data_IF_652842192644
#
_entry.id   IF_652842192644
#
_cell.length_a   1.000
_cell.length_b   1.000
_cell.length_c   1.000
_cell.angle_alpha   90.00
_cell.angle_beta   90.00
_cell.angle_gamma   90.00
#
_symmetry.space_group_name_H-M   'P 1'
#
loop_
_entity.id
_entity.type
_entity.pdbx_description
1 polymer ?
#
# COMPACT_ATOMS: atom_id res chain seq x y z
N UNK A 1 -2.00 45.63 -29.02
CA UNK A 1 -2.91 44.28 -29.32
C UNK A 1 -2.45 43.39 -28.71
N UNK A 2 -4.02 42.42 -28.32
CA UNK A 2 -3.52 41.25 -27.28
C UNK A 2 -4.31 40.03 -27.98
N UNK A 3 -3.49 39.47 -28.43
CA UNK A 3 -4.46 37.98 -29.37
C UNK A 3 -5.40 37.08 -29.02
N UNK A 4 -6.39 37.04 -29.15
CA UNK A 4 -7.09 36.49 -28.90
C UNK A 4 -7.38 34.90 -28.81
N UNK A 5 -6.96 34.19 -27.87
CA UNK A 5 -7.11 32.83 -26.86
C UNK A 5 -8.24 32.48 -26.04
N UNK A 6 -9.71 33.57 -26.39
CA UNK A 6 -10.58 33.24 -26.04
C UNK A 6 -11.63 32.49 -26.85
N UNK A 7 -12.15 31.40 -26.47
CA UNK A 7 -13.44 30.32 -26.58
C UNK A 7 -12.57 29.37 -26.92
N UNK A 8 -11.70 28.28 -26.57
CA UNK A 8 -11.37 26.94 -26.72
C UNK A 8 -10.99 26.13 -25.23
N UNK A 9 -11.09 26.45 -24.44
CA UNK A 9 -11.77 26.15 -23.31
C UNK A 9 -12.54 25.02 -23.00
N UNK A 10 -12.44 23.83 -22.72
CA UNK A 10 -13.25 22.77 -22.66
C UNK A 10 -13.11 22.76 -21.24
N UNK A 11 -14.59 22.67 -20.30
CA UNK A 11 -14.65 22.14 -19.02
C UNK A 11 -15.06 20.92 -19.07
N UNK A 12 -14.71 19.81 -18.46
CA UNK A 12 -15.13 18.43 -18.87
C UNK A 12 -15.81 18.23 -17.24
N UNK A 13 -15.97 19.15 -16.23
CA UNK A 13 -16.86 19.06 -15.35
C UNK A 13 -18.26 19.33 -15.77
N UNK A 14 -18.81 20.46 -16.48
CA UNK A 14 -20.12 21.06 -16.92
C UNK A 14 -20.39 20.44 -18.46
N UNK A 15 -19.35 20.63 -19.25
CA UNK A 15 -19.15 20.35 -21.00
C UNK A 15 -19.31 22.29 -21.14
N UNK A 16 -19.20 23.05 -20.57
CA UNK A 16 -19.38 24.55 -20.58
C UNK A 16 -17.67 24.71 -21.50
N UNK A 17 -17.97 26.12 -22.22
CA UNK A 17 -16.79 26.49 -22.81
C UNK A 17 -15.82 27.63 -22.24
N UNK A 18 -15.10 28.10 -22.60
CA UNK A 18 -14.49 29.71 -22.08
C UNK A 18 -13.68 29.37 -20.11
N UNK A 19 -13.67 28.12 -19.92
CA UNK A 19 -13.48 27.67 -18.49
C UNK A 19 -12.58 26.62 -18.61
N UNK A 20 -11.72 26.36 -17.30
CA UNK A 20 -11.04 25.03 -17.27
C UNK A 20 -11.97 24.24 -16.00
N UNK A 21 -12.16 23.14 -16.18
CA UNK A 21 -12.55 22.21 -14.96
C UNK A 21 -12.22 22.70 -13.82
N UNK A 22 -11.15 23.35 -13.28
CA UNK A 22 -10.46 23.56 -12.15
C UNK A 22 -11.16 24.86 -11.77
N UNK A 23 -11.63 25.87 -12.64
CA UNK A 23 -12.53 27.19 -12.26
C UNK A 23 -13.89 27.02 -12.60
N UNK A 24 -14.38 25.81 -12.82
CA UNK A 24 -16.06 25.83 -13.08
C UNK A 24 -16.57 25.84 -11.79
N UNK A 25 -17.69 25.99 -11.60
CA UNK A 25 -18.59 26.75 -10.55
C UNK A 25 -19.89 26.10 -10.37
N UNK A 26 -20.03 25.63 -11.65
CA UNK A 26 -21.40 24.36 -11.98
C UNK A 26 -20.87 22.95 -10.67
N UNK A 27 -22.19 22.51 -10.25
CA UNK A 27 -21.92 21.47 -9.66
C UNK A 27 -21.32 20.64 -10.49
N UNK A 28 -20.63 19.47 -9.45
CA UNK A 28 -20.01 18.55 -10.75
C UNK A 28 -21.08 17.65 -11.32
N UNK A 29 -20.91 16.91 -12.19
CA UNK A 29 -21.60 15.83 -13.01
C UNK A 29 -22.06 14.67 -11.79
N UNK A 30 -23.03 14.50 -11.59
CA UNK A 30 -23.36 12.68 -11.66
C UNK A 30 -22.32 11.95 -12.24
N UNK A 31 -21.74 11.36 -11.67
CA UNK A 31 -20.95 9.93 -12.16
C UNK A 31 -22.19 8.93 -12.39
N UNK A 32 -21.33 8.47 -14.75
CA UNK A 32 -22.83 7.38 -14.12
C UNK A 32 -22.20 5.69 -13.66
N UNK A 33 -23.56 5.02 -13.56
CA UNK A 33 -23.72 3.71 -12.91
C UNK A 33 -22.21 2.75 -13.43
N UNK A 34 -21.78 3.03 -14.49
CA UNK A 34 -20.50 2.68 -14.99
C UNK A 34 -19.64 2.57 -14.29
N UNK A 35 -19.21 4.05 -14.75
CA UNK A 35 -17.77 4.41 -14.02
C UNK A 35 -18.02 4.18 -12.58
N UNK A 36 -19.11 4.19 -11.67
CA UNK A 36 -18.96 3.86 -10.04
C UNK A 36 -19.00 2.26 -9.81
N UNK A 37 -19.18 1.41 -10.81
CA UNK A 37 -18.77 0.10 -10.53
C UNK A 37 -17.64 -0.06 -10.75
N UNK A 38 -16.69 0.62 -11.78
CA UNK A 38 -15.53 0.07 -12.26
C UNK A 38 -14.89 0.79 -10.59
N UNK A 39 -14.92 2.37 -10.49
CA UNK A 39 -13.71 2.22 -9.81
C UNK A 39 -14.34 1.64 -8.34
N UNK A 40 -15.67 1.29 -7.89
CA UNK A 40 -15.64 0.21 -6.45
C UNK A 40 -15.04 -0.98 -6.93
N UNK A 41 -14.71 -1.42 -7.76
CA UNK A 41 -13.93 -2.53 -8.16
C UNK A 41 -12.75 -2.84 -8.47
N UNK A 42 -11.92 -0.78 -8.67
CA UNK A 42 -10.58 -0.96 -8.64
C UNK A 42 -10.32 -0.60 -7.23
N UNK A 43 -11.16 0.04 -6.00
CA UNK A 43 -10.71 0.06 -4.60
C UNK A 43 -10.84 -0.80 -4.23
N UNK A 44 -11.78 -2.29 -4.22
CA UNK A 44 -11.83 -3.95 -3.45
C UNK A 44 -10.42 -4.29 -4.06
N UNK A 45 -9.67 -4.11 -5.42
CA UNK A 45 -8.48 -4.75 -5.41
C UNK A 45 -7.32 -4.22 -4.84
N UNK A 46 -7.60 -3.00 -4.64
CA UNK A 46 -6.81 -2.36 -4.01
C UNK A 46 -6.71 -2.25 -2.59
N UNK A 47 -8.03 -2.84 -2.06
CA UNK A 47 -7.92 -3.02 -0.73
C UNK A 47 -7.18 -5.19 -0.42
N UNK A 48 -7.68 -5.40 -1.19
CA UNK A 48 -7.40 -6.64 -1.07
C UNK A 48 -5.51 -6.72 -1.15
N UNK A 49 -5.13 -5.79 -1.87
CA UNK A 49 -3.99 -5.69 -2.82
C UNK A 49 -3.06 -5.86 -0.99
N UNK A 50 -3.71 -4.41 -0.28
CA UNK A 50 -3.14 -3.56 0.93
C UNK A 50 -3.34 -5.24 1.97
N UNK A 51 -4.29 -5.83 2.25
CA UNK A 51 -4.23 -7.13 3.26
C UNK A 51 -3.24 -7.70 3.04
N UNK A 52 -3.40 -8.16 1.72
CA UNK A 52 -1.78 -9.22 1.58
C UNK A 52 -0.46 -8.82 1.91
N UNK A 53 -0.59 -7.36 1.48
CA UNK A 53 0.53 -7.31 1.89
C UNK A 53 1.26 -6.92 3.51
N UNK A 54 0.01 -6.39 4.35
CA UNK A 54 -0.30 -6.60 5.84
C UNK A 54 0.17 -7.88 6.28
N UNK A 55 -0.29 -9.18 5.50
CA UNK A 55 -0.36 -10.28 6.18
C UNK A 55 1.10 -10.96 5.67
N UNK A 56 1.80 -10.82 4.47
CA UNK A 56 3.30 -11.09 3.91
C UNK A 56 4.23 -10.10 4.99
N UNK A 57 3.85 -8.65 5.36
CA UNK A 57 4.64 -8.44 6.34
C UNK A 57 5.09 -8.82 7.97
N UNK A 58 3.95 -9.15 8.31
CA UNK A 58 3.65 -9.35 9.64
C UNK A 58 4.31 -11.46 9.43
N UNK A 59 4.24 -12.37 8.55
CA UNK A 59 4.46 -13.66 8.05
C UNK A 59 6.16 -13.37 8.27
N UNK A 60 6.89 -12.49 7.47
CA UNK A 60 8.20 -11.88 7.57
C UNK A 60 8.79 -12.01 8.41
N UNK A 61 7.98 -10.94 9.42
CA UNK A 61 8.35 -10.72 10.74
C UNK A 61 8.42 -11.73 11.96
N UNK A 62 7.22 -12.11 12.07
CA UNK A 62 7.07 -13.82 12.62
C UNK A 62 8.47 -14.88 12.32
N UNK A 63 8.28 -14.89 10.57
CA UNK A 63 9.88 -15.67 10.64
C UNK A 63 10.90 -15.10 10.82
N UNK A 64 11.21 -13.92 11.13
CA UNK A 64 13.06 -13.20 11.77
C UNK A 64 12.78 -13.81 13.29
N UNK A 65 11.63 -13.65 14.08
CA UNK A 65 11.58 -13.85 15.24
C UNK A 65 11.96 -15.35 15.62
N UNK A 66 11.74 -16.28 14.69
CA UNK A 66 11.68 -17.41 15.01
C UNK A 66 13.37 -18.22 14.65
N UNK A 67 13.81 -17.70 13.37
CA UNK A 67 15.35 -17.20 13.27
C UNK A 67 15.74 -16.98 14.22
N UNK A 68 15.85 -15.90 15.15
CA UNK A 68 16.60 -15.28 16.45
C UNK A 68 15.78 -16.59 17.92
N UNK A 69 14.96 -17.10 17.88
CA UNK A 69 14.73 -18.30 18.83
C UNK A 69 15.70 -19.06 18.73
N UNK A 70 15.89 -20.03 17.24
CA UNK A 70 16.80 -21.03 16.54
C UNK A 70 18.33 -21.11 16.71
N UNK A 71 18.63 -19.76 16.51
CA UNK A 71 20.05 -19.18 16.65
C UNK A 71 20.10 -19.66 18.79
N UNK A 72 19.21 -18.35 19.45
CA UNK A 72 19.35 -18.65 20.98
C UNK A 72 19.68 -20.05 21.41
N UNK A 73 18.67 -20.68 20.62
CA UNK A 73 18.68 -21.99 20.88
C UNK A 73 19.92 -23.04 20.90
N UNK A 74 20.47 -22.71 19.90
CA UNK A 74 21.83 -23.43 19.49
C UNK A 74 22.64 -23.43 20.47
N UNK A 75 22.75 -21.73 20.61
CA UNK A 75 23.93 -21.18 21.39
C UNK A 75 23.73 -21.92 22.97
N UNK A 76 22.10 -22.03 23.11
CA UNK A 76 22.42 -22.38 24.79
C UNK A 76 22.72 -23.96 24.60
N UNK A 77 22.84 -24.97 23.95
CA UNK A 77 22.74 -25.95 23.16
C UNK A 77 24.01 -26.48 23.53
N UNK A 78 25.42 -25.32 22.86
CA UNK A 78 26.61 -25.46 22.88
C UNK A 78 27.53 -25.00 24.26
N UNK A 79 26.66 -24.04 24.84
CA UNK A 79 26.90 -23.74 26.03
C UNK A 79 26.87 -24.87 27.41
N UNK A 80 25.63 -25.83 27.01
CA UNK A 80 25.63 -26.71 28.08
C UNK A 80 26.64 -27.78 27.78
N UNK A 81 26.92 -28.13 26.64
CA UNK A 81 27.89 -29.27 26.04
C UNK A 81 29.31 -28.67 26.35
N UNK A 82 29.81 -27.14 26.54
CA UNK A 82 31.07 -26.53 26.43
C UNK A 82 31.30 -27.23 28.68
N UNK A 83 30.22 -26.68 28.91
CA UNK A 83 29.74 -27.17 30.76
C UNK A 83 30.27 -28.71 31.00
N UNK A 84 29.36 -29.85 30.63
CA UNK A 84 29.77 -30.60 30.55
C UNK A 84 31.27 -31.44 30.51
N UNK A 85 31.84 -31.41 29.39
CA UNK A 85 32.68 -31.33 29.55
C UNK A 85 33.44 -30.67 29.97
N UNK A 86 33.72 -29.90 30.91
CA UNK A 86 34.29 -29.06 31.75
C UNK A 86 34.33 -29.66 32.79
N UNK A 87 33.10 -30.52 33.49
CA UNK A 87 32.97 -31.52 34.76
C UNK A 87 33.26 -32.65 34.52
N UNK A 88 33.31 -32.77 33.31
CA UNK A 88 33.64 -34.74 32.81
C UNK A 88 34.90 -34.83 33.62
N UNK A 89 36.21 -33.58 33.65
CA UNK A 89 37.32 -33.67 33.66
C UNK A 89 37.86 -33.70 34.99
N UNK A 90 37.13 -34.12 35.69
CA UNK A 90 37.43 -34.10 37.53
C UNK A 90 37.06 -35.83 38.06
#
# INVERSE_FOLDING_TARGET
EGTGIGNQAKCYNCRGLGHISRKCTAMPRRRDAAYLQTQLLITQKQEAEIQLQAEEFDFMAAAGDLEEIEEVNANCILMANLQQASTSGT
#
